data_IF_929807620428
#
_entry.id   IF_929807620428
#
_cell.length_a   1.000
_cell.length_b   1.000
_cell.length_c   1.000
_cell.angle_alpha   90.00
_cell.angle_beta   90.00
_cell.angle_gamma   90.00
#
_symmetry.space_group_name_H-M   'P 1'
#
loop_
_entity.id
_entity.type
_entity.pdbx_description
1 polymer ?
#
# COMPACT_ATOMS: atom_id res chain seq x y z
N UNK A 1 -11.25 5.18 23.29
CA UNK A 1 -10.37 6.08 22.33
C UNK A 1 -8.89 6.01 23.32
N UNK A 2 -9.00 5.89 24.38
CA UNK A 2 -7.97 6.52 25.17
C UNK A 2 -6.56 5.72 24.76
N UNK A 3 -6.42 4.04 24.08
CA UNK A 3 -5.33 3.22 24.43
C UNK A 3 -4.67 4.01 23.15
N UNK A 4 -5.33 4.33 22.13
CA UNK A 4 -4.79 4.22 20.27
C UNK A 4 -3.68 5.81 20.45
N UNK A 5 -4.00 6.43 21.48
CA UNK A 5 -3.12 8.33 21.29
C UNK A 5 -1.80 8.05 22.26
N UNK A 6 -1.26 6.93 22.63
CA UNK A 6 -0.46 6.67 22.68
C UNK A 6 1.07 6.45 21.95
N UNK A 7 0.67 5.55 21.20
CA UNK A 7 1.23 4.97 19.50
C UNK A 7 1.51 6.41 18.61
N UNK A 8 1.04 7.57 18.48
CA UNK A 8 0.98 8.16 17.18
C UNK A 8 2.14 9.47 18.01
N UNK A 9 2.87 9.20 19.27
CA UNK A 9 4.02 10.04 19.70
C UNK A 9 5.28 9.58 19.29
N UNK A 10 5.33 8.33 18.41
CA UNK A 10 6.70 7.80 17.70
C UNK A 10 7.00 8.35 16.53
N UNK A 11 6.03 8.59 15.66
CA UNK A 11 6.48 8.21 14.36
C UNK A 11 6.35 6.73 14.06
N UNK A 12 6.06 5.98 14.54
CA UNK A 12 6.32 4.15 14.09
C UNK A 12 4.70 3.92 14.43
N UNK A 13 3.96 4.40 14.81
CA UNK A 13 3.08 4.28 15.47
C UNK A 13 1.92 2.87 13.90
N UNK A 14 2.11 3.68 12.97
CA UNK A 14 1.48 2.51 11.41
C UNK A 14 2.14 1.06 11.79
N UNK A 15 3.53 1.10 11.99
CA UNK A 15 4.09 -0.45 12.19
C UNK A 15 3.04 -0.83 13.48
N UNK A 16 3.05 -0.40 14.69
CA UNK A 16 2.63 -1.23 15.33
C UNK A 16 0.88 -1.49 15.17
N UNK A 17 0.07 -0.44 14.65
CA UNK A 17 -1.16 -0.83 13.98
C UNK A 17 -1.01 -1.98 13.02
N UNK A 18 -0.36 -2.39 12.48
CA UNK A 18 0.23 -3.52 11.58
C UNK A 18 0.37 -4.84 12.21
N UNK A 19 1.44 -4.63 13.26
CA UNK A 19 1.66 -5.91 14.18
C UNK A 19 0.31 -5.80 14.95
N UNK A 20 -0.26 -5.29 15.43
CA UNK A 20 -1.63 -5.53 16.50
C UNK A 20 -2.41 -5.93 15.41
N UNK A 21 -3.04 -5.50 14.33
CA UNK A 21 -3.78 -6.38 13.46
C UNK A 21 -3.83 -7.74 12.89
N UNK A 22 -2.45 -7.54 12.60
CA UNK A 22 -2.05 -8.98 12.08
C UNK A 22 -1.97 -10.30 12.96
N UNK A 23 -1.40 -9.78 14.42
CA UNK A 23 -1.15 -10.86 15.57
C UNK A 23 -2.67 -12.20 15.28
N UNK A 24 -3.46 -12.06 15.30
CA UNK A 24 -4.43 -13.37 15.22
C UNK A 24 -4.08 -14.27 14.17
N UNK A 25 -3.40 -13.68 12.56
CA UNK A 25 -2.68 -14.95 12.03
C UNK A 25 -1.78 -15.30 12.32
N UNK A 26 -1.49 -15.16 13.62
CA UNK A 26 0.25 -15.55 13.99
C UNK A 26 1.18 -15.19 13.02
N UNK A 27 1.45 -14.46 12.53
CA UNK A 27 2.06 -13.51 11.71
C UNK A 27 2.51 -12.13 11.84
N UNK A 28 3.72 -12.11 11.66
CA UNK A 28 3.90 -10.48 11.50
C UNK A 28 3.67 -9.66 10.72
N UNK A 29 2.97 -8.48 10.93
CA UNK A 29 2.64 -7.40 9.87
C UNK A 29 3.31 -6.04 10.02
N UNK A 30 3.94 -5.92 8.31
CA UNK A 30 4.08 -4.27 8.39
C UNK A 30 3.77 -3.80 7.49
N UNK A 31 3.91 -2.46 7.89
CA UNK A 31 3.52 -0.97 7.11
C UNK A 31 3.94 -1.39 5.65
N UNK A 32 2.99 -1.21 4.95
CA UNK A 32 3.40 -1.58 3.52
C UNK A 32 4.61 -1.30 2.91
N UNK A 33 5.69 -2.03 2.22
CA UNK A 33 6.39 -1.64 1.52
C UNK A 33 6.81 -1.58 -0.52
N UNK A 34 7.00 -1.01 -0.82
CA UNK A 34 7.16 -0.45 -2.69
C UNK A 34 8.50 -1.13 -2.77
N UNK A 35 8.57 -2.41 -3.18
CA UNK A 35 10.03 -2.76 -3.85
C UNK A 35 10.41 -2.91 -5.21
N UNK A 36 9.70 -2.98 -5.81
CA UNK A 36 9.34 -2.58 -7.36
C UNK A 36 8.07 -1.94 -8.05
N UNK A 37 8.01 -1.54 -9.46
CA UNK A 37 7.09 -1.04 -9.74
C UNK A 37 6.11 -2.03 -9.83
N UNK A 38 5.94 -3.54 -10.16
CA UNK A 38 4.83 -4.47 -9.97
C UNK A 38 3.74 -4.14 -8.37
N UNK A 39 4.60 -4.15 -7.10
CA UNK A 39 4.30 -3.46 -6.00
C UNK A 39 3.56 -2.43 -6.06
N UNK A 40 4.45 -1.33 -6.51
CA UNK A 40 3.25 0.26 -6.51
C UNK A 40 1.96 0.26 -7.69
N UNK A 41 2.42 -0.73 -8.28
CA UNK A 41 0.56 -0.79 -9.49
C UNK A 41 -0.20 -1.50 -8.23
N UNK A 42 0.18 -2.07 -7.72
CA UNK A 42 -0.78 -3.27 -6.70
C UNK A 42 -1.38 -2.31 -5.81
N UNK A 43 -0.43 -1.65 -5.43
CA UNK A 43 -0.80 -1.08 -4.43
C UNK A 43 -1.76 0.40 -4.73
N UNK A 44 -1.50 0.47 -6.01
CA UNK A 44 -2.47 1.98 -6.61
C UNK A 44 -4.16 1.08 -6.52
N UNK A 45 -4.25 -0.02 -6.73
CA UNK A 45 -5.55 -0.38 -6.80
C UNK A 45 -5.88 -0.72 -5.66
N UNK A 46 -5.40 -1.65 -4.17
CA UNK A 46 -5.53 -1.06 -3.30
C UNK A 46 -6.16 0.02 -2.82
N UNK A 47 -5.21 1.13 -3.38
CA UNK A 47 -5.99 2.52 -2.73
C UNK A 47 -6.38 3.33 -3.16
N UNK A 48 -6.82 2.83 -4.31
CA UNK A 48 -8.06 3.16 -5.73
C UNK A 48 -9.42 2.02 -4.74
N UNK A 49 -9.50 0.94 -4.71
CA UNK A 49 -10.47 -0.27 -3.40
C UNK A 49 -10.63 0.52 -2.33
N UNK A 50 -9.65 0.83 -2.01
CA UNK A 50 -10.36 1.63 -0.23
C UNK A 50 -10.36 3.09 -0.46
N UNK A 51 -10.18 4.15 -1.35
CA UNK A 51 -11.08 5.29 -1.70
C UNK A 51 -12.32 5.12 -2.85
N UNK A 52 -12.70 4.49 -2.71
CA UNK A 52 -14.25 4.45 -3.88
C UNK A 52 -14.99 5.59 -3.50
N UNK A 53 -15.29 5.99 -2.23
CA UNK A 53 -15.72 7.12 -2.60
C UNK A 53 -14.96 8.46 -2.81
N UNK A 54 -14.15 8.22 -2.86
CA UNK A 54 -13.43 9.32 -3.65
C UNK A 54 -13.01 10.41 -2.89
N UNK A 55 -12.63 10.29 -1.25
CA UNK A 55 -12.38 10.61 -0.03
C UNK A 55 -10.85 11.31 -0.31
N UNK A 56 -10.38 10.93 -0.93
CA UNK A 56 -8.53 11.07 -1.62
C UNK A 56 -7.87 10.75 -0.14
N UNK A 57 -8.42 10.00 0.66
CA UNK A 57 -7.87 10.07 2.50
C UNK A 57 -6.13 9.77 2.00
N UNK A 58 -4.98 10.27 2.39
CA UNK A 58 -3.66 9.89 2.21
C UNK A 58 -3.20 8.53 2.88
N UNK A 59 -2.47 7.63 1.74
CA UNK A 59 -2.18 6.57 2.26
C UNK A 59 -1.07 6.54 2.96
N UNK A 60 -0.77 6.14 4.41
CA UNK A 60 0.85 6.32 5.10
C UNK A 60 1.19 4.78 4.16
N UNK A 61 2.44 4.85 4.09
CA UNK A 61 3.54 3.49 3.32
C UNK A 61 4.57 3.34 4.52
N UNK A 62 5.37 2.24 4.12
CA UNK A 62 6.09 1.86 5.77
C UNK A 62 7.16 2.61 5.36
N UNK A 63 7.65 3.93 4.33
CA UNK A 63 8.55 3.82 3.91
C UNK A 63 9.32 5.16 5.35
N UNK A 64 10.63 5.26 5.85
CA UNK A 64 10.85 6.37 6.49
C UNK A 64 12.48 6.85 6.07
N UNK A 65 12.75 8.00 5.91
CA UNK A 65 14.08 8.45 6.15
C UNK A 65 14.04 8.75 7.31
N UNK A 66 15.55 8.18 7.85
CA UNK A 66 15.48 8.59 9.47
C UNK A 66 17.58 8.81 9.24
N UNK A 67 18.32 9.77 9.70
CA UNK A 67 19.99 9.45 10.19
C UNK A 67 20.52 8.72 8.42
N UNK A 68 19.97 9.81 7.66
CA UNK A 68 20.05 9.73 6.41
C UNK A 68 19.71 8.83 5.54
N UNK A 69 19.56 7.95 5.63
CA UNK A 69 19.09 6.89 4.53
C UNK A 69 17.36 6.49 4.77
N UNK A 70 17.00 6.01 3.55
CA UNK A 70 15.49 5.71 3.42
C UNK A 70 15.53 4.06 3.96
N UNK A 71 14.61 4.01 5.02
CA UNK A 71 14.40 2.14 5.43
C UNK A 71 12.94 1.85 5.36
N UNK A 72 12.25 0.61 4.65
CA UNK A 72 11.44 0.49 5.11
C UNK A 72 11.44 -1.13 6.70
N UNK A 73 9.90 -0.77 6.94
CA UNK A 73 9.51 -1.11 8.25
C UNK A 73 10.08 -2.89 8.30
N UNK A 74 9.98 -3.90 6.99
CA UNK A 74 9.90 -4.78 6.67
C UNK A 74 11.40 -5.31 6.85
N UNK A 75 12.46 -4.58 7.28
CA UNK A 75 13.68 -4.32 6.68
C UNK A 75 14.07 -4.69 5.02
N UNK A 76 13.23 -4.72 4.21
CA UNK A 76 13.71 -4.69 3.04
C UNK A 76 14.71 -3.35 2.31
N UNK A 77 15.06 -3.76 1.11
CA UNK A 77 16.50 -2.78 0.93
C UNK A 77 15.23 -1.75 -0.01
N UNK A 78 16.16 -0.82 0.45
CA UNK A 78 15.63 0.62 -0.70
C UNK A 78 15.90 0.70 -1.94
N UNK A 79 15.66 0.18 -3.08
CA UNK A 79 16.55 -0.11 -4.11
C UNK A 79 15.54 0.68 -5.57
N UNK A 80 14.51 0.69 -5.22
CA UNK A 80 13.47 0.78 -6.40
C UNK A 80 13.58 2.70 -7.15
N UNK A 81 14.18 2.35 -8.10
CA UNK A 81 14.87 3.41 -8.67
C UNK A 81 13.83 4.70 -9.35
N UNK A 82 12.39 4.01 -9.67
CA UNK A 82 11.48 4.81 -9.91
C UNK A 82 10.65 5.63 -8.96
N UNK A 83 11.11 5.17 -7.38
CA UNK A 83 10.20 5.34 -6.60
C UNK A 83 9.75 7.17 -6.48
N UNK A 84 10.56 8.06 -7.11
CA UNK A 84 11.22 9.30 -6.83
C UNK A 84 10.64 10.05 -8.07
N UNK A 85 10.18 9.05 -9.49
CA UNK A 85 10.26 9.34 -10.46
C UNK A 85 9.62 10.85 -10.99
N UNK A 86 9.86 12.21 -11.51
CA UNK A 86 9.47 13.48 -11.55
C UNK A 86 7.99 13.56 -11.76
N UNK A 87 7.39 12.89 -12.10
CA UNK A 87 5.89 12.73 -12.24
C UNK A 87 5.12 13.32 -10.94
N UNK A 88 6.00 13.21 -9.64
CA UNK A 88 5.83 12.96 -8.14
C UNK A 88 6.54 14.41 -8.11
N UNK A 89 5.34 15.20 -7.84
CA UNK A 89 5.98 16.55 -7.15
C UNK A 89 5.84 16.89 -6.11
N UNK A 90 7.00 15.91 -5.52
CA UNK A 90 7.29 16.30 -4.19
C UNK A 90 8.36 16.76 -4.08
N UNK A 91 8.89 17.98 -2.93
CA UNK A 91 9.82 18.38 -3.04
C UNK A 91 10.99 17.51 -2.26
N UNK A 92 11.47 16.47 -2.77
CA UNK A 92 12.08 15.64 -1.87
C UNK A 92 13.70 15.86 -2.18
N UNK A 93 14.10 16.97 -3.29
CA UNK A 93 15.73 17.72 -3.15
C UNK A 93 15.88 18.29 -2.12
N UNK A 94 15.23 18.45 -1.07
CA UNK A 94 15.38 19.28 0.48
C UNK A 94 15.81 18.21 1.32
N UNK A 95 15.86 16.93 1.41
CA UNK A 95 15.97 16.13 2.82
C UNK A 95 17.16 16.27 3.17
N UNK A 96 17.52 17.04 4.29
CA UNK A 96 19.00 17.30 4.78
C UNK A 96 18.93 15.99 6.08
N UNK A 97 20.64 16.12 6.37
CA UNK A 97 21.28 15.91 7.16
C UNK A 97 20.72 15.18 8.69
N UNK A 98 19.82 14.77 9.48
CA UNK A 98 19.54 14.36 10.84
C UNK A 98 17.83 14.72 11.11
N UNK A 99 16.92 14.99 9.28
CA UNK A 99 15.51 15.11 9.40
C UNK A 99 15.18 13.79 9.83
N UNK A 100 13.97 13.36 10.04
CA UNK A 100 13.20 12.30 10.19
C UNK A 100 11.85 13.05 9.14
N UNK A 101 11.56 11.60 8.15
CA UNK A 101 10.69 12.02 7.44
C UNK A 101 9.65 10.66 7.40
N UNK A 102 8.27 10.90 6.98
CA UNK A 102 8.01 9.37 6.88
C UNK A 102 6.72 10.47 5.48
N UNK A 103 6.47 9.18 4.52
CA UNK A 103 5.84 9.53 3.50
C UNK A 103 4.73 8.58 3.26
N UNK A 104 3.97 9.52 2.25
CA UNK A 104 2.31 9.19 1.78
C UNK A 104 2.56 8.89 0.80
N UNK A 105 1.20 7.94 0.16
CA UNK A 105 0.67 7.98 -0.97
C UNK A 105 -0.65 8.93 -1.10
N UNK A 106 -0.81 9.09 -2.19
CA UNK A 106 -1.98 10.55 -2.30
C UNK A 106 -2.67 10.23 -4.14
N UNK A 107 -4.11 10.63 -4.18
CA UNK A 107 -4.73 10.31 -5.38
C UNK A 107 -6.09 11.63 -4.90
N UNK A 108 -5.47 12.71 -5.49
CA UNK A 108 -7.22 13.79 -5.56
C UNK A 108 -7.78 12.76 -6.81
N UNK A 109 -9.51 13.44 -5.61
CA UNK A 109 -10.64 12.87 -6.69
C UNK A 109 -10.85 13.60 -7.77
N UNK A 110 -10.36 12.63 -8.65
CA UNK A 110 -10.70 12.92 -10.49
C UNK A 110 -11.60 12.38 -11.07
N UNK A 111 -12.06 12.86 -11.70
CA UNK A 111 -13.03 12.13 -12.76
C UNK A 111 -12.35 11.99 -14.39
N UNK A 112 -11.32 12.06 -13.86
CA UNK A 112 -10.60 11.15 -15.45
C UNK A 112 -9.19 10.64 -14.53
N UNK A 113 -8.20 9.99 -15.52
CA UNK A 113 -6.92 8.95 -15.35
C UNK A 113 -6.86 9.70 -13.50
N UNK A 114 -6.75 8.95 -13.17
CA UNK A 114 -6.05 8.84 -11.18
C UNK A 114 -4.65 8.86 -11.40
N UNK A 115 -4.30 10.01 -10.83
CA UNK A 115 -2.90 10.32 -10.78
C UNK A 115 -2.42 10.36 -8.74
N UNK A 116 -1.01 9.50 -9.05
CA UNK A 116 -0.65 9.25 -7.62
C UNK A 116 0.50 10.26 -7.40
N UNK A 117 0.47 10.78 -5.89
CA UNK A 117 1.51 11.53 -5.93
C UNK A 117 2.39 10.83 -3.98
N UNK A 118 3.50 10.84 -4.44
CA UNK A 118 4.00 10.76 -2.84
C UNK A 118 4.42 12.38 -2.21
N UNK A 119 4.22 12.56 -1.18
CA UNK A 119 4.62 13.29 0.08
C UNK A 119 5.17 12.76 1.02
N UNK A 120 5.85 13.69 1.72
CA UNK A 120 6.01 13.59 2.62
C UNK A 120 6.08 14.28 3.93
N UNK A 121 6.19 13.85 5.00
CA UNK A 121 5.74 15.13 6.69
C UNK A 121 7.02 14.59 7.72
N UNK A 122 7.19 15.75 8.52
CA UNK A 122 8.28 15.97 9.33
C UNK A 122 7.57 14.34 10.51
N UNK A 123 8.39 13.59 10.99
CA UNK A 123 8.23 12.16 12.21
C UNK A 123 7.44 13.06 13.23
N UNK A 124 7.90 14.29 13.49
CA UNK A 124 7.14 14.98 14.74
C UNK A 124 5.44 15.18 14.41
N UNK A 125 4.90 15.69 13.32
CA UNK A 125 4.14 15.87 12.97
C UNK A 125 2.69 15.07 13.23
N UNK A 126 2.09 15.12 14.21
CA UNK A 126 1.04 14.58 14.38
C UNK A 126 0.09 14.46 12.91
N UNK A 127 -0.19 13.68 12.06
CA UNK A 127 -1.39 13.50 11.25
C UNK A 127 -2.04 12.68 11.58
N UNK A 128 -3.77 12.73 11.44
CA UNK A 128 -4.45 11.74 11.97
C UNK A 128 -5.36 11.29 10.77
N UNK A 129 -5.61 12.10 9.76
CA UNK A 129 -6.40 11.44 8.58
C UNK A 129 -5.88 10.61 7.82
N UNK A 130 -5.47 9.39 7.74
CA UNK A 130 -4.88 9.13 6.34
C UNK A 130 -5.72 7.41 6.86
N UNK A 131 -5.20 6.33 5.79
CA UNK A 131 -5.58 4.71 5.36
C UNK A 131 -3.77 4.40 5.43
N UNK A 132 -4.14 3.29 6.34
CA UNK A 132 -2.99 2.79 6.73
C UNK A 132 -3.15 0.92 5.95
N UNK A 133 -1.90 0.84 4.86
CA UNK A 133 -1.79 -0.84 4.44
C UNK A 133 -0.80 -1.76 5.11
N UNK A 134 -1.57 -2.84 5.61
CA UNK A 134 -0.73 -3.64 6.30
C UNK A 134 0.07 -5.07 5.05
N UNK A 135 0.87 -5.05 5.33
CA UNK A 135 1.81 -6.45 4.49
C UNK A 135 1.64 -7.41 5.65
N UNK A 136 1.69 -8.83 5.15
CA UNK A 136 2.14 -10.00 5.83
C UNK A 136 2.40 -11.28 5.23
N UNK A 137 3.36 -11.75 6.03
CA UNK A 137 3.58 -13.15 5.06
C UNK A 137 2.48 -13.92 5.21
N UNK A 138 1.21 -14.45 4.44
CA UNK A 138 0.62 -15.69 4.36
C UNK A 138 1.23 -17.22 4.60
N UNK A 139 0.55 -17.86 5.48
CA UNK A 139 0.97 -18.49 5.58
C UNK A 139 1.13 -20.14 4.58
N UNK A 140 1.87 -20.61 3.75
CA UNK A 140 1.43 -21.76 2.66
C UNK A 140 0.55 -22.52 3.57
N UNK A 141 -0.46 -22.45 2.98
CA UNK A 141 -1.49 -23.89 3.20
C UNK A 141 -1.02 -25.58 3.02
N UNK A 142 -0.76 -26.09 3.52
CA UNK A 142 -0.42 -27.34 3.38
C UNK A 142 -1.70 -27.98 2.64
N UNK A 143 -2.17 -27.05 2.19
CA UNK A 143 -3.36 -27.96 0.56
C UNK A 143 -2.64 -28.19 -0.37
N UNK A 144 -2.88 -29.42 -0.95
CA UNK A 144 -2.26 -29.88 -2.57
C UNK A 144 -2.48 -28.84 -3.17
N UNK A 145 -2.29 -27.75 -3.98
CA UNK A 145 -2.64 -27.59 -5.16
C UNK A 145 -2.80 -28.02 -6.12
N UNK A 146 -3.56 -28.76 -6.25
CA UNK A 146 -3.94 -29.82 -7.59
C UNK A 146 -3.55 -28.61 -8.64
N UNK A 147 -2.47 -28.86 -9.33
CA UNK A 147 -2.11 -27.96 -11.18
C UNK A 147 -3.73 -28.00 -11.94
N UNK A 148 -4.96 -27.44 -11.03
CA UNK A 148 -5.87 -27.41 -12.13
C UNK A 148 -5.21 -26.13 -13.64
N UNK A 149 -4.60 -26.52 -14.42
CA UNK A 149 -4.39 -26.23 -15.69
C UNK A 149 -5.45 -25.02 -15.93
N UNK A 150 -5.06 -23.99 -16.05
CA UNK A 150 -5.78 -22.82 -16.58
C UNK A 150 -6.04 -23.30 -17.91
N UNK A 151 -7.58 -23.17 -18.42
CA UNK A 151 -7.84 -23.72 -19.57
C UNK A 151 -7.62 -22.35 -20.43
N UNK A 152 -6.42 -22.22 -21.25
CA UNK A 152 -6.29 -21.30 -22.17
C UNK A 152 -7.05 -21.27 -23.53
N UNK A 153 -8.08 -22.14 -23.93
CA UNK A 153 -8.60 -22.49 -24.79
C UNK A 153 -9.29 -21.19 -25.49
N UNK A 154 -9.23 -20.01 -24.85
CA UNK A 154 -10.25 -19.20 -25.22
C UNK A 154 -9.32 -17.67 -25.48
N UNK A 155 -7.74 -17.91 -25.36
CA UNK A 155 -7.12 -16.64 -25.38
C UNK A 155 -7.03 -15.78 -27.16
N UNK A 156 -7.88 -16.27 -27.58
CA UNK A 156 -7.68 -15.64 -29.21
C UNK A 156 -8.93 -14.58 -29.79
N UNK A 157 -8.96 -14.33 -28.31
CA UNK A 157 -10.14 -12.47 -28.88
C UNK A 157 -9.35 -11.28 -27.74
N UNK A 158 -8.69 -10.74 -28.54
CA UNK A 158 -8.34 -9.01 -28.54
C UNK A 158 -7.29 -8.74 -27.25
N UNK A 159 -6.11 -8.57 -27.41
CA UNK A 159 -4.90 -7.64 -27.14
C UNK A 159 -5.12 -6.29 -28.04
N UNK A 160 -5.76 -5.29 -27.51
CA UNK A 160 -5.19 -3.82 -27.50
C UNK A 160 -6.18 -3.22 -26.79
N UNK A 161 -5.66 -2.74 -25.77
CA UNK A 161 -6.57 -1.43 -25.11
C UNK A 161 -7.01 -2.17 -23.81
N UNK A 162 -6.28 -2.56 -22.85
CA UNK A 162 -6.45 -2.72 -21.14
C UNK A 162 -6.31 -1.68 -20.69
N UNK A 163 -7.86 -1.06 -21.08
CA UNK A 163 -8.50 -0.24 -19.67
C UNK A 163 -9.37 -1.51 -18.78
N UNK A 164 -8.31 -1.35 -17.27
CA UNK A 164 -8.61 -2.65 -16.48
C UNK A 164 -9.72 -2.42 -15.89
N UNK A 165 -11.13 -3.25 -16.86
CA UNK A 165 -12.04 -3.43 -16.76
C UNK A 165 -12.81 -4.78 -15.60
N UNK A 166 -11.78 -5.76 -15.86
CA UNK A 166 -11.33 -7.32 -15.65
C UNK A 166 -11.45 -7.60 -14.12
N UNK A 167 -11.06 -6.75 -13.35
CA UNK A 167 -11.30 -7.21 -11.95
C UNK A 167 -12.77 -7.27 -10.71
N UNK A 168 -13.67 -7.04 -11.94
CA UNK A 168 -15.16 -7.27 -11.43
C UNK A 168 -15.31 -8.65 -12.21
N UNK A 169 -15.41 -9.82 -11.90
CA UNK A 169 -16.67 -11.03 -12.26
C UNK A 169 -17.76 -10.18 -11.60
N UNK A 170 -19.24 -10.33 -12.29
CA UNK A 170 -20.26 -9.84 -12.44
C UNK A 170 -20.66 -11.34 -11.35
N UNK A 171 -20.98 -10.61 -10.43
CA UNK A 171 -21.98 -11.27 -9.76
C UNK A 171 -22.11 -13.13 -9.36
N UNK A 172 -21.51 -13.89 -8.12
CA UNK A 172 -22.63 -14.35 -7.29
C UNK A 172 -22.39 -14.45 -5.90
N UNK A 173 -23.36 -13.62 -5.34
CA UNK A 173 -23.41 -14.18 -3.62
C UNK A 173 -23.92 -15.34 -3.69
N UNK A 174 -22.78 -15.78 -2.82
CA UNK A 174 -23.55 -17.25 -2.25
C UNK A 174 -24.00 -16.63 -0.94
N UNK A 175 -25.24 -16.93 -0.65
CA UNK A 175 -26.25 -16.96 0.57
C UNK A 175 -25.97 -18.49 0.73
N UNK A 176 -25.06 -18.79 1.83
CA UNK A 176 -25.29 -19.94 2.73
C UNK A 176 -26.61 -19.89 3.59
N UNK A 177 -27.42 -20.33 3.01
CA UNK A 177 -29.15 -20.89 4.14
C UNK A 177 -29.04 -22.27 4.54
N UNK A 178 -29.03 -22.56 5.85
CA UNK A 178 -29.53 -23.67 6.24
C UNK A 178 -30.60 -23.40 6.69
#
# INVERSE_FOLDING_TARGET
MKEYSIYWNKGDGDQRCCEMFTRPTGQKGYSVSIRNRKEYEFIKVQYRTADFNLISMPLLIGLKYQNDRFHWFDNSTFNYTGFFEPNYKSRFYLLKKGQCRRFFMYSPPTYTKRKYYIFDIDCKVRFYEYRLLCRYKVPRSNVPIDHIKPDYSMENHTTQDLDYHDYWDNGKVFFYQN
#
